data_IF_300849657522
#
_entry.id   IF_300849657522
#
_cell.length_a   1.000
_cell.length_b   1.000
_cell.length_c   1.000
_cell.angle_alpha   90.00
_cell.angle_beta   90.00
_cell.angle_gamma   90.00
#
_symmetry.space_group_name_H-M   'P 1'
#
loop_
_entity.id
_entity.type
_entity.pdbx_description
1 polymer ?
#
# COMPACT_ATOMS: atom_id res chain seq x y z
N UNK A 1 -5.46 17.33 10.14
CA UNK A 1 -6.74 17.08 10.89
C UNK A 1 -6.89 15.79 10.53
N UNK A 2 -6.78 14.50 9.57
CA UNK A 2 -7.08 13.31 9.64
C UNK A 2 -6.06 12.52 10.66
N UNK A 3 -4.75 12.74 11.10
CA UNK A 3 -3.85 12.28 12.11
C UNK A 3 -4.21 12.32 13.52
N UNK A 4 -4.78 13.72 13.41
CA UNK A 4 -5.23 14.35 15.28
C UNK A 4 -6.57 13.34 15.40
N UNK A 5 -7.41 12.96 14.41
CA UNK A 5 -8.78 12.54 14.74
C UNK A 5 -8.52 10.97 14.72
N UNK A 6 -7.55 10.42 14.21
CA UNK A 6 -6.78 8.95 13.71
C UNK A 6 -6.19 8.79 15.98
N UNK A 7 -5.36 9.27 15.79
CA UNK A 7 -4.99 9.68 17.44
C UNK A 7 -5.97 9.37 18.62
N UNK A 8 -7.33 9.78 18.94
CA UNK A 8 -7.97 9.98 19.35
C UNK A 8 -8.84 9.10 19.20
N UNK A 9 -8.93 8.23 18.17
CA UNK A 9 -9.69 7.14 18.43
C UNK A 9 -9.27 6.21 18.74
N UNK A 10 -7.76 5.89 18.76
CA UNK A 10 -6.53 5.33 19.16
C UNK A 10 -6.70 4.86 20.51
N UNK A 11 -6.63 6.29 21.39
CA UNK A 11 -6.77 6.96 22.90
C UNK A 11 -8.44 6.09 23.34
N UNK A 12 -8.80 6.42 22.60
CA UNK A 12 -10.55 6.08 22.75
C UNK A 12 -10.62 4.63 22.36
N UNK A 13 -10.14 4.32 21.90
CA UNK A 13 -10.46 2.17 21.88
C UNK A 13 -9.09 1.71 21.79
N UNK A 14 -8.23 1.54 22.95
CA UNK A 14 -6.82 0.84 23.13
C UNK A 14 -7.03 -0.64 22.40
N UNK A 15 -7.75 -1.20 21.72
CA UNK A 15 -7.91 -2.57 21.40
C UNK A 15 -7.27 -2.67 20.14
N UNK A 16 -7.39 -1.10 19.66
CA UNK A 16 -7.19 -0.71 18.01
C UNK A 16 -5.41 -0.73 17.86
N UNK A 17 -4.85 -0.79 18.70
CA UNK A 17 -3.21 -0.92 18.58
C UNK A 17 -3.12 -2.22 17.96
N UNK A 18 -3.68 -3.14 18.82
CA UNK A 18 -3.69 -4.84 18.53
C UNK A 18 -4.43 -5.10 17.37
N UNK A 19 -5.12 -4.58 16.98
CA UNK A 19 -6.49 -5.23 15.94
C UNK A 19 -6.43 -4.49 14.68
N UNK A 20 -5.46 -3.24 14.50
CA UNK A 20 -5.65 -2.34 13.62
C UNK A 20 -4.71 -1.76 12.51
N UNK A 21 -4.36 -1.43 11.13
CA UNK A 21 -3.40 -0.85 10.91
C UNK A 21 -3.95 0.39 10.09
N UNK A 22 -3.25 1.76 10.34
CA UNK A 22 -3.45 3.13 9.26
C UNK A 22 -2.52 2.86 8.09
N UNK A 23 -3.10 2.80 7.06
CA UNK A 23 -2.08 2.36 5.54
C UNK A 23 -2.87 4.01 5.15
N UNK A 24 -1.52 4.24 3.72
CA UNK A 24 -2.33 5.42 3.29
C UNK A 24 -1.28 5.07 2.14
N UNK A 25 -2.10 5.72 0.64
CA UNK A 25 -0.95 6.35 -0.27
C UNK A 25 0.15 7.33 -0.40
N UNK A 26 -0.49 8.48 0.46
CA UNK A 26 0.44 9.75 0.89
C UNK A 26 1.29 9.29 1.81
N UNK A 27 2.28 8.98 1.74
CA UNK A 27 3.65 8.88 2.52
C UNK A 27 3.66 9.97 3.89
N UNK A 28 3.18 11.21 3.87
CA UNK A 28 3.20 12.40 4.18
C UNK A 28 2.06 11.99 5.82
N UNK A 29 0.96 11.35 5.52
CA UNK A 29 -0.04 10.74 6.26
C UNK A 29 0.67 9.92 7.48
N UNK A 30 1.34 8.85 6.74
CA UNK A 30 2.19 7.89 7.41
C UNK A 30 2.96 8.25 8.17
N UNK A 31 3.76 9.21 8.03
CA UNK A 31 4.73 10.04 8.27
C UNK A 31 4.17 10.47 9.85
N UNK A 32 3.07 11.55 9.22
CA UNK A 32 2.46 12.00 10.66
C UNK A 32 1.80 11.03 11.82
N UNK A 33 1.37 9.91 11.39
CA UNK A 33 0.53 9.09 12.21
C UNK A 33 2.03 8.23 13.12
N UNK A 34 2.54 8.34 12.50
CA UNK A 34 4.39 7.57 13.24
C UNK A 34 4.36 8.75 14.08
N UNK A 35 5.22 9.81 13.93
CA UNK A 35 5.06 11.28 14.96
C UNK A 35 4.45 11.38 15.95
N UNK A 36 2.66 10.69 15.48
CA UNK A 36 1.98 11.68 16.14
C UNK A 36 1.82 10.41 17.38
N UNK A 37 2.10 9.31 17.52
CA UNK A 37 1.87 7.98 18.19
C UNK A 37 2.71 6.79 17.19
N UNK A 38 3.51 6.06 18.49
CA UNK A 38 4.66 5.54 17.91
C UNK A 38 4.43 3.91 18.10
N UNK A 39 2.60 3.59 18.74
CA UNK A 39 2.20 2.28 18.98
C UNK A 39 1.38 1.89 17.70
N UNK A 40 0.53 2.66 17.22
CA UNK A 40 0.30 2.41 15.85
C UNK A 40 1.23 1.83 14.82
N UNK A 41 0.67 0.41 14.20
CA UNK A 41 1.27 0.00 13.30
C UNK A 41 0.92 0.97 11.96
N UNK A 42 1.74 0.70 10.99
CA UNK A 42 1.40 1.81 9.92
C UNK A 42 1.95 1.26 8.40
N UNK A 43 1.17 1.47 7.56
CA UNK A 43 1.67 0.90 6.42
C UNK A 43 1.52 1.84 5.14
N UNK A 44 2.62 1.32 4.10
CA UNK A 44 2.64 2.14 2.71
C UNK A 44 1.35 1.78 1.58
N UNK A 45 0.59 2.41 1.28
CA UNK A 45 0.04 1.58 0.44
C UNK A 45 0.28 2.37 -1.38
N UNK A 46 0.67 1.69 -1.58
CA UNK A 46 1.21 2.13 -3.50
C UNK A 46 1.34 1.25 -4.78
N UNK A 47 0.69 1.85 -5.85
CA UNK A 47 0.32 1.59 -7.29
C UNK A 47 1.48 2.20 -7.90
N UNK A 48 2.02 1.28 -8.80
CA UNK A 48 2.98 2.72 -9.43
C UNK A 48 2.25 2.85 -10.45
N UNK A 49 2.90 3.99 -11.26
CA UNK A 49 2.04 4.82 -12.03
C UNK A 49 0.52 5.77 -11.42
N UNK A 50 0.35 5.48 -10.23
CA UNK A 50 -0.97 5.98 -9.42
C UNK A 50 -1.13 7.32 -9.39
N UNK A 51 -0.14 8.18 -9.66
CA UNK A 51 -0.22 9.93 -10.37
C UNK A 51 -0.33 10.15 -11.80
N UNK A 52 -0.28 9.55 -12.47
CA UNK A 52 -0.46 9.50 -13.84
C UNK A 52 -1.23 8.86 -14.44
N UNK A 53 -1.78 7.51 -13.84
CA UNK A 53 -2.71 6.49 -14.66
C UNK A 53 -3.76 6.56 -13.31
N UNK A 54 -4.89 6.26 -14.10
CA UNK A 54 -6.07 5.42 -13.56
C UNK A 54 -5.82 4.01 -13.48
N UNK A 55 -7.03 3.06 -12.48
CA UNK A 55 -6.28 1.70 -12.48
C UNK A 55 -6.99 1.09 -13.62
N UNK A 56 -7.38 1.85 -14.53
CA UNK A 56 -7.29 0.94 -15.96
C UNK A 56 -6.49 1.34 -16.76
N UNK A 57 -5.50 1.89 -16.52
CA UNK A 57 -4.66 2.49 -17.44
C UNK A 57 -4.39 3.65 -18.14
N UNK A 58 -5.86 4.02 -18.09
CA UNK A 58 -5.89 5.55 -18.59
C UNK A 58 -5.32 6.28 -18.04
N UNK A 59 -4.95 7.54 -19.42
CA UNK A 59 -3.86 8.82 -19.10
C UNK A 59 -4.63 9.75 -17.35
N UNK A 60 -4.72 10.15 -16.83
CA UNK A 60 -5.60 10.94 -15.73
C UNK A 60 -5.05 12.33 -16.85
N UNK A 61 -4.14 12.77 -17.54
CA UNK A 61 -4.08 14.35 -17.97
C UNK A 61 -3.92 14.10 -19.25
N UNK A 62 -5.03 14.40 -20.06
CA UNK A 62 -4.73 15.10 -21.28
C UNK A 62 -3.93 15.70 -22.01
N UNK A 63 -3.22 16.61 -21.27
CA UNK A 63 -2.55 17.31 -21.54
C UNK A 63 -1.07 16.55 -21.52
N UNK A 64 -0.42 16.75 -22.73
CA UNK A 64 1.22 16.02 -22.80
C UNK A 64 2.22 16.06 -21.77
N UNK A 65 2.47 17.58 -21.71
CA UNK A 65 3.46 17.68 -21.00
C UNK A 65 2.81 17.57 -19.38
N UNK A 66 1.18 18.13 -18.87
CA UNK A 66 1.32 17.50 -17.72
C UNK A 66 1.50 16.12 -17.20
N UNK A 67 0.96 15.19 -18.32
CA UNK A 67 0.69 13.66 -18.19
C UNK A 67 2.63 13.29 -17.93
N UNK A 68 3.50 13.51 -19.08
CA UNK A 68 4.63 13.32 -18.94
C UNK A 68 5.47 13.79 -17.81
N UNK A 69 5.13 15.05 -16.94
CA UNK A 69 5.36 15.54 -15.67
C UNK A 69 5.19 14.29 -14.65
N UNK A 70 4.06 14.03 -14.47
CA UNK A 70 3.49 13.26 -13.41
C UNK A 70 4.05 11.83 -13.60
N UNK A 71 4.31 11.25 -15.13
CA UNK A 71 4.84 10.22 -14.85
C UNK A 71 6.62 10.03 -15.00
N UNK A 72 6.95 11.14 -14.54
CA UNK A 72 8.32 11.00 -13.91
C UNK A 72 8.12 11.33 -12.07
N UNK A 73 7.31 12.01 -11.87
CA UNK A 73 7.10 11.88 -10.22
C UNK A 73 6.80 10.18 -9.95
N UNK A 74 5.72 9.87 -10.45
CA UNK A 74 5.66 8.13 -10.43
C UNK A 74 6.97 7.62 -10.29
N UNK A 75 7.60 7.73 -11.45
CA UNK A 75 9.09 6.98 -11.13
C UNK A 75 9.93 7.28 -9.88
N UNK A 76 9.89 8.81 -9.51
CA UNK A 76 10.46 9.33 -8.68
C UNK A 76 9.75 9.03 -6.96
N UNK A 77 8.35 8.75 -7.07
CA UNK A 77 8.01 8.07 -6.11
C UNK A 77 8.28 7.08 -5.69
N UNK A 78 8.03 5.65 -6.58
CA UNK A 78 8.25 4.60 -6.58
C UNK A 78 9.74 4.79 -6.54
N UNK A 79 10.67 5.09 -6.72
CA UNK A 79 12.21 4.86 -6.26
C UNK A 79 12.28 5.61 -4.33
N UNK A 80 11.64 6.74 -4.76
CA UNK A 80 12.03 7.00 -3.22
C UNK A 80 11.09 5.71 -2.21
N UNK A 81 9.93 5.35 -2.40
CA UNK A 81 9.25 3.94 -1.27
C UNK A 81 10.17 2.54 -1.64
N UNK A 82 10.56 2.66 -2.38
CA UNK A 82 11.95 1.78 -2.04
C UNK A 82 13.11 1.69 -1.53
N UNK A 83 13.54 3.02 -1.46
CA UNK A 83 14.88 3.56 -1.13
C UNK A 83 14.70 3.52 -0.06
N UNK A 84 13.69 4.92 0.82
CA UNK A 84 14.32 5.11 2.01
C UNK A 84 12.89 5.78 2.42
N UNK A 85 11.63 6.02 1.78
CA UNK A 85 10.42 6.11 2.65
C UNK A 85 10.04 5.14 3.41
N UNK A 86 9.95 4.03 3.44
CA UNK A 86 9.74 3.26 4.20
C UNK A 86 10.05 3.12 5.46
N UNK A 87 11.78 3.05 5.66
CA UNK A 87 12.33 3.95 6.71
C UNK A 87 12.06 5.02 7.35
N UNK A 88 12.05 5.87 6.44
CA UNK A 88 11.24 7.47 7.30
C UNK A 88 9.88 7.27 7.67
N UNK A 89 9.08 6.26 6.79
CA UNK A 89 8.16 6.43 8.08
C UNK A 89 7.86 5.16 8.75
N UNK A 90 8.67 4.72 8.86
CA UNK A 90 8.76 3.43 9.94
C UNK A 90 7.66 2.46 10.26
N UNK A 91 7.48 2.07 8.87
CA UNK A 91 6.17 0.91 8.27
C UNK A 91 6.87 -0.16 9.07
N UNK A 92 5.33 -1.06 9.04
CA UNK A 92 5.49 -2.70 9.11
C UNK A 92 4.98 -3.13 8.13
N UNK A 93 3.85 -2.97 7.38
CA UNK A 93 3.72 -3.30 6.18
C UNK A 93 3.83 -2.55 4.86
N UNK A 94 3.89 -2.92 3.49
CA UNK A 94 3.26 -2.06 2.04
C UNK A 94 2.70 -3.06 1.46
N UNK A 95 1.54 -2.20 1.60
CA UNK A 95 0.49 -2.51 0.48
C UNK A 95 0.28 -2.33 -0.87
N UNK A 96 0.67 -3.24 -1.94
CA UNK A 96 1.45 -3.44 -2.99
C UNK A 96 -0.12 -3.77 -4.64
N UNK A 97 -0.09 -2.92 -5.07
CA UNK A 97 -0.54 -3.70 -6.27
C UNK A 97 -0.60 -5.05 -6.74
N UNK A 98 -1.30 -6.11 -6.60
CA UNK A 98 -0.67 -7.57 -7.23
C UNK A 98 -0.09 -7.79 -8.05
N UNK A 99 -0.62 -7.08 -9.66
CA UNK A 99 0.27 -7.11 -10.49
C UNK A 99 2.10 -6.91 -10.74
N UNK A 100 2.40 -5.95 -9.44
CA UNK A 100 3.45 -5.74 -9.35
C UNK A 100 4.83 -6.53 -7.85
N UNK A 101 3.67 -7.96 -7.95
CA UNK A 101 4.15 -8.63 -6.62
C UNK A 101 5.02 -10.01 -7.04
N UNK A 102 5.96 -10.34 -6.48
CA UNK A 102 6.64 -11.37 -7.26
C UNK A 102 7.41 -12.20 -5.80
N UNK A 103 7.63 -13.13 -6.16
CA UNK A 103 8.69 -14.04 -4.37
C UNK A 103 9.31 -13.35 -4.13
N UNK A 104 10.95 -13.00 -4.63
CA UNK A 104 11.68 -12.14 -4.31
C UNK A 104 11.35 -11.03 -4.02
N UNK A 105 10.31 -9.95 -4.71
CA UNK A 105 9.55 -8.72 -3.98
C UNK A 105 9.38 -9.21 -2.53
N UNK A 106 8.38 -10.21 -2.50
CA UNK A 106 8.25 -10.18 -0.85
C UNK A 106 9.52 -11.26 -0.09
N UNK A 107 10.20 -11.59 -0.42
CA UNK A 107 11.52 -12.10 0.37
C UNK A 107 12.53 -10.95 0.76
N UNK A 108 12.76 -9.84 -0.53
CA UNK A 108 13.53 -8.69 -0.22
C UNK A 108 12.65 -7.97 0.94
N UNK A 109 11.32 -7.92 0.95
CA UNK A 109 11.17 -6.94 2.29
C UNK A 109 10.68 -7.70 3.26
N UNK A 110 10.79 -9.14 3.64
CA UNK A 110 10.43 -9.89 4.70
C UNK A 110 11.66 -10.03 5.32
N UNK A 111 12.96 -9.42 4.18
CA UNK A 111 14.64 -9.68 4.92
C UNK A 111 14.78 -8.25 5.56
N UNK A 112 13.75 -7.24 5.62
CA UNK A 112 13.64 -5.67 6.31
C UNK A 112 12.64 -6.17 7.14
N UNK A 113 12.32 -7.35 7.66
CA UNK A 113 11.19 -6.85 8.60
C UNK A 113 9.62 -6.58 8.44
N UNK A 114 9.11 -6.11 6.70
CA UNK A 114 8.29 -5.92 6.41
C UNK A 114 7.35 -6.84 5.53
N UNK A 115 6.14 -7.04 6.30
CA UNK A 115 5.28 -7.83 5.43
C UNK A 115 4.66 -7.18 3.71
N UNK A 116 4.81 -7.53 2.90
CA UNK A 116 3.88 -7.51 1.73
C UNK A 116 2.51 -7.73 1.65
N UNK A 117 1.45 -6.69 1.21
CA UNK A 117 0.27 -7.62 1.29
C UNK A 117 -0.75 -7.15 -0.08
N UNK A 118 -0.47 -8.03 -1.19
CA UNK A 118 -1.00 -7.52 -2.01
C UNK A 118 -2.72 -6.98 -2.23
N UNK A 119 -2.94 -6.36 -3.33
CA UNK A 119 -4.24 -5.86 -3.01
C UNK A 119 -4.63 -5.31 -4.46
N UNK A 120 -5.74 -5.73 -5.31
CA UNK A 120 -6.72 -6.49 -4.98
C UNK A 120 -6.98 -7.43 -5.50
N UNK A 121 -7.48 -8.41 -4.83
CA UNK A 121 -7.03 -10.16 -5.15
C UNK A 121 -8.32 -10.75 -5.05
N UNK A 122 -8.88 -11.11 -6.20
CA UNK A 122 -10.43 -11.30 -6.57
C UNK A 122 -10.95 -12.68 -6.85
N UNK A 123 -9.62 -13.47 -7.60
CA UNK A 123 -9.84 -14.28 -8.34
C UNK A 123 -9.42 -15.89 -7.55
N UNK A 124 -9.91 -16.77 -7.43
CA UNK A 124 -9.60 -18.09 -6.53
C UNK A 124 -8.00 -18.50 -7.14
N UNK A 125 -7.96 -18.26 -8.34
CA UNK A 125 -6.52 -18.89 -8.65
C UNK A 125 -5.64 -17.82 -8.14
N UNK A 126 -5.58 -16.25 -8.05
CA UNK A 126 -4.67 -15.23 -7.54
C UNK A 126 -4.56 -15.61 -6.09
N UNK A 127 -6.20 -16.11 -5.47
CA UNK A 127 -6.03 -16.09 -4.25
C UNK A 127 -4.63 -17.13 -3.99
N UNK A 128 -4.92 -18.37 -4.27
CA UNK A 128 -4.09 -19.39 -3.80
C UNK A 128 -2.48 -19.45 -4.32
N UNK A 129 -2.65 -18.70 -5.50
CA UNK A 129 -0.61 -18.01 -5.99
C UNK A 129 0.07 -17.50 -4.73
N UNK A 130 -1.07 -16.59 -4.35
CA UNK A 130 -0.70 -15.99 -2.71
C UNK A 130 -0.35 -16.62 -1.64
N UNK A 131 -1.29 -17.14 -1.61
CA UNK A 131 -1.29 -19.08 -0.31
C UNK A 131 -0.41 -19.54 -0.09
N UNK A 132 -0.19 -20.02 -1.57
CA UNK A 132 0.54 -21.44 -1.41
C UNK A 132 1.69 -21.11 -1.87
N UNK A 133 2.20 -20.28 -3.05
CA UNK A 133 3.38 -19.58 -3.78
C UNK A 133 4.03 -18.66 -3.02
N UNK A 134 3.28 -17.74 -2.80
CA UNK A 134 4.34 -16.49 -2.41
C UNK A 134 3.91 -16.37 -0.37
N UNK A 135 2.84 -16.89 -0.02
CA UNK A 135 3.35 -17.43 1.29
C UNK A 135 2.86 -15.81 1.97
N UNK A 136 1.81 -15.19 1.36
CA UNK A 136 1.50 -13.59 2.11
C UNK A 136 0.00 -13.32 1.83
N UNK A 137 -0.37 -12.50 2.94
CA UNK A 137 -1.72 -12.04 2.75
C UNK A 137 -2.04 -11.56 1.83
N UNK A 138 -3.25 -11.36 1.58
CA UNK A 138 -4.31 -10.09 0.59
C UNK A 138 -5.42 -9.46 1.15
N UNK A 139 -5.35 -8.47 0.34
CA UNK A 139 -6.48 -7.55 0.55
C UNK A 139 -7.82 -8.23 -1.41
N UNK A 140 -8.79 -8.56 -0.45
CA UNK A 140 -9.81 -9.07 -1.35
C UNK A 140 -11.16 -8.33 -1.42
N UNK A 141 -11.97 -7.90 -2.78
CA UNK A 141 -13.35 -7.44 -2.13
C UNK A 141 -14.31 -8.66 -1.92
N UNK A 142 -13.98 -9.88 -2.38
CA UNK A 142 -14.99 -11.42 -2.48
C UNK A 142 -14.23 -12.34 -1.56
N UNK A 143 -14.26 -13.02 -0.57
CA UNK A 143 -13.97 -13.90 0.11
C UNK A 143 -14.13 -15.22 -0.50
N UNK A 144 -15.57 -15.73 -1.09
CA UNK A 144 -15.77 -17.11 -1.84
C UNK A 144 -15.83 -16.60 -3.35
N UNK A 145 -16.08 -15.73 -4.07
CA UNK A 145 -16.60 -15.52 -5.28
C UNK A 145 -15.90 -14.99 -6.48
N UNK A 146 -14.98 -15.03 -7.13
CA UNK A 146 -15.08 -14.44 -8.10
C UNK A 146 -15.20 -12.81 -8.45
N UNK A 147 -14.60 -11.67 -8.44
CA UNK A 147 -15.14 -10.42 -9.27
C UNK A 147 -14.11 -9.63 -9.79
N UNK A 148 -14.92 -9.17 -10.42
CA UNK A 148 -14.04 -8.28 -11.36
C UNK A 148 -13.56 -6.96 -10.62
N UNK A 149 -11.82 -6.44 -10.99
CA UNK A 149 -11.26 -5.25 -10.06
C UNK A 149 -12.43 -4.46 -9.81
N UNK A 150 -12.33 -3.31 -9.14
CA UNK A 150 -13.20 -2.10 -9.11
C UNK A 150 -11.76 -1.18 -9.27
N UNK A 151 -11.76 -0.58 -10.53
CA UNK A 151 -10.71 0.51 -10.15
C UNK A 151 -10.90 1.93 -9.94
#
# INVERSE_FOLDING_TARGET
QAVGALKQLYLEFPHLYNSSIVCSFMPDVVYKMRQADRNVVTALTHRPWHLSHFGDGTPRFNSFWKHYLYMMMDVILDWSLHSFLWRLCGVSAFLIQKNFVSQDYVRQWASKGIQVIPWTVNTFAEKNYLEDILKCSYITDSLVEDCDPHY
#
